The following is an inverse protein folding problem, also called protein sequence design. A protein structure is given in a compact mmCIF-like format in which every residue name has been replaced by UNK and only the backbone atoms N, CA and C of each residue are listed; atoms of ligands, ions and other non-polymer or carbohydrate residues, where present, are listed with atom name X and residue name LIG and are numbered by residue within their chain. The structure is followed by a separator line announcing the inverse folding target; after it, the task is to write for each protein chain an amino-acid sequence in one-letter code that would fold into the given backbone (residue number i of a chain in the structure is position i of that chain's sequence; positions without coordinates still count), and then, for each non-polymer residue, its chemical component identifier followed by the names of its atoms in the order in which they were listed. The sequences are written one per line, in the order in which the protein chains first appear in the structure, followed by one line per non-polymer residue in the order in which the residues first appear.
data_IF_984941756721
#
_entry.id   IF_984941756721
#
_cell.length_a   1.000
_cell.length_b   1.000
_cell.length_c   1.000
_cell.angle_alpha   90.00
_cell.angle_beta   90.00
_cell.angle_gamma   90.00
#
_symmetry.space_group_name_H-M   'P 1'
#
loop_
_entity.id
_entity.type
_entity.pdbx_description
1 polymer ?
#
# COMPACT_ATOMS: atom_id res chain seq x y z
N UNK A 1 11.00 11.12 -2.10
CA UNK A 1 9.29 11.11 -2.87
C UNK A 1 9.57 9.86 -3.82
N UNK A 2 10.09 9.07 -4.73
CA UNK A 2 10.23 8.64 -5.05
C UNK A 2 10.04 6.97 -4.74
N UNK A 3 10.71 6.61 -4.11
CA UNK A 3 10.99 5.11 -3.23
C UNK A 3 10.13 5.47 -1.75
N UNK A 4 9.27 6.47 -1.28
CA UNK A 4 7.84 6.05 -0.71
C UNK A 4 6.84 5.76 -1.41
N UNK A 5 6.58 6.21 -2.84
CA UNK A 5 5.00 6.03 -3.75
C UNK A 5 5.41 4.52 -4.12
N UNK A 6 7.00 4.52 -4.39
CA UNK A 6 6.79 3.11 -5.28
C UNK A 6 6.58 1.95 -4.06
N UNK A 7 7.18 1.64 -2.61
CA UNK A 7 6.95 1.04 -1.75
C UNK A 7 5.98 0.86 -1.09
N UNK A 8 5.24 1.86 -0.85
CA UNK A 8 3.57 2.14 -0.42
C UNK A 8 3.02 1.14 -1.86
N UNK A 9 2.37 1.45 -2.52
CA UNK A 9 2.17 1.29 -3.79
C UNK A 9 2.18 -0.38 -4.11
N UNK A 10 3.49 -0.59 -4.06
CA UNK A 10 3.69 -2.11 -4.26
C UNK A 10 2.70 -2.88 -3.27
N UNK A 11 3.39 -2.55 -1.70
CA UNK A 11 3.18 -3.21 -0.27
C UNK A 11 1.54 -3.58 -0.86
N UNK A 12 0.85 -2.60 -0.47
CA UNK A 12 -0.74 -2.88 -1.00
C UNK A 12 -1.01 -3.70 -2.18
N UNK A 13 -0.46 -3.47 -3.59
CA UNK A 13 -0.59 -4.43 -4.20
C UNK A 13 -0.42 -5.95 -3.85
N UNK A 14 0.77 -6.03 -3.02
CA UNK A 14 1.11 -7.52 -2.71
C UNK A 14 -0.14 -8.27 -1.48
N UNK A 15 0.32 -7.22 -0.79
CA UNK A 15 -1.10 -7.62 0.00
C UNK A 15 -2.51 -7.73 0.04
N UNK A 16 -2.66 -7.16 -0.95
CA UNK A 16 -4.37 -7.59 -2.21
C UNK A 16 -4.37 -8.97 -2.59
N UNK A 17 -2.61 -9.23 -3.44
CA UNK A 17 -2.83 -10.15 -3.99
C UNK A 17 -2.87 -11.49 -2.85
N UNK A 18 -1.92 -11.49 -1.72
CA UNK A 18 -1.88 -12.61 -0.94
C UNK A 18 -3.98 -13.08 -0.32
N UNK A 19 -4.62 -11.64 -0.04
CA UNK A 19 -5.83 -11.82 0.78
C UNK A 19 -6.26 -12.54 -1.03
N UNK A 20 -6.24 -12.42 -2.10
CA UNK A 20 -6.92 -13.13 -2.79
C UNK A 20 -6.89 -14.64 -2.71
N UNK A 21 -5.27 -14.93 -2.70
CA UNK A 21 -4.89 -16.22 -3.00
C UNK A 21 -5.22 -16.98 -1.50
N UNK A 22 -5.52 -15.98 -0.97
CA UNK A 22 -6.11 -16.83 0.59
C UNK A 22 -8.01 -17.00 0.20
N UNK A 23 -8.00 -16.61 -0.35
CA UNK A 23 -9.83 -16.57 -0.66
C UNK A 23 -10.82 -15.64 0.38
N UNK A 24 -11.73 -16.75 1.02
CA UNK A 24 -12.22 -16.26 2.03
C UNK A 24 -11.68 -16.43 3.32
N UNK A 25 -10.59 -17.33 3.47
CA UNK A 25 -9.41 -17.15 4.32
C UNK A 25 -8.91 -15.79 4.93
N UNK A 26 -8.27 -15.43 3.83
CA UNK A 26 -7.81 -13.89 3.38
C UNK A 26 -8.99 -12.76 4.46
N UNK A 27 -9.55 -12.99 4.57
CA UNK A 27 -11.02 -12.09 5.38
C UNK A 27 -10.75 -11.80 6.88
N UNK A 28 -10.56 -13.41 7.52
CA UNK A 28 -10.79 -13.52 8.53
C UNK A 28 -9.77 -13.67 9.37
N UNK A 29 -9.70 -13.27 10.81
CA UNK A 29 -8.50 -13.19 12.04
C UNK A 29 -8.03 -14.12 11.70
N UNK A 30 -8.52 -15.20 11.78
CA UNK A 30 -7.74 -16.26 11.91
C UNK A 30 -6.22 -16.20 10.88
N UNK A 31 -6.01 -15.53 10.25
CA UNK A 31 -4.75 -15.68 9.68
C UNK A 31 -4.57 -13.99 9.70
N UNK A 32 -3.09 -13.61 10.01
CA UNK A 32 -2.45 -12.45 10.06
C UNK A 32 -2.82 -11.25 8.75
N UNK A 33 -3.10 -11.79 7.39
CA UNK A 33 -3.02 -11.15 6.53
C UNK A 33 -4.41 -10.11 5.95
N UNK A 34 -5.05 -10.35 7.05
CA UNK A 34 -6.32 -9.89 6.67
C UNK A 34 -5.57 -8.14 7.36
N UNK A 35 -5.26 -7.93 8.69
CA UNK A 35 -4.57 -7.34 9.02
C UNK A 35 -3.31 -6.45 8.90
N UNK A 36 -2.17 -7.07 7.99
CA UNK A 36 -1.39 -6.84 7.51
C UNK A 36 -1.74 -5.76 6.35
N UNK A 37 -2.99 -6.46 5.43
CA UNK A 37 -3.62 -5.56 4.36
C UNK A 37 -4.15 -4.26 4.92
N UNK A 38 -4.86 -4.25 5.97
CA UNK A 38 -5.27 -2.72 6.20
C UNK A 38 -4.10 -1.90 7.16
N UNK A 39 -3.14 -2.54 7.56
CA UNK A 39 -2.44 -1.87 8.21
C UNK A 39 -1.03 -1.26 7.12
N UNK A 40 -0.73 -1.63 5.79
CA UNK A 40 -0.31 -1.40 4.64
C UNK A 40 -1.22 -0.11 3.83
N UNK A 41 -2.27 -0.20 4.08
CA UNK A 41 -3.52 0.87 3.67
C UNK A 41 -3.13 2.34 3.82
N UNK A 42 -2.52 2.15 5.15
CA UNK A 42 -2.32 3.46 5.95
C UNK A 42 -0.89 4.38 5.00
N UNK A 43 -0.02 3.76 4.61
CA UNK A 43 1.22 3.96 3.63
C UNK A 43 0.60 5.15 2.85
N UNK A 44 -0.54 4.71 1.60
CA UNK A 44 -0.56 5.42 1.04
C UNK A 44 -1.60 7.19 1.29
N UNK A 45 -1.24 7.09 2.44
CA UNK A 45 -2.70 8.75 3.15
C UNK A 45 -1.47 9.19 3.97
N UNK A 46 -0.85 8.66 4.96
CA UNK A 46 -0.04 9.09 5.93
C UNK A 46 1.51 9.52 5.22
N UNK A 47 1.75 10.72 6.16
CA UNK A 47 3.08 11.55 5.58
C UNK A 47 2.52 12.05 4.28
N UNK A 48 1.71 12.20 3.75
CA UNK A 48 1.91 12.63 2.37
C UNK A 48 0.89 11.73 1.26
N UNK A 49 0.16 12.12 0.88
CA UNK A 49 -0.53 10.87 0.05
C UNK A 49 0.46 10.41 -1.60
N UNK A 50 -0.32 9.38 -1.88
CA UNK A 50 0.52 8.69 -3.35
C UNK A 50 0.19 9.94 -4.42
N UNK A 51 -0.44 11.16 -4.20
CA UNK A 51 -1.03 12.01 -5.30
C UNK A 51 0.08 13.63 -4.69
N UNK A 52 0.41 13.68 -3.83
CA UNK A 52 1.52 14.96 -3.19
C UNK A 52 2.90 14.22 -3.36
N UNK A 53 2.91 13.19 -3.31
CA UNK A 53 4.33 12.47 -3.78
C UNK A 53 4.49 12.79 -5.11
N UNK A 54 3.57 12.65 -6.36
CA UNK A 54 3.78 12.67 -7.57
C UNK A 54 3.90 14.11 -8.10
N UNK A 55 2.99 15.10 -7.68
CA UNK A 55 3.32 16.42 -7.48
C UNK A 55 4.42 16.63 -7.35
N UNK A 56 5.34 16.28 -5.76
CA UNK A 56 6.69 16.52 -5.41
C UNK A 56 7.84 15.64 -6.50
N UNK A 57 7.74 14.57 -7.01
CA UNK A 57 8.62 14.00 -7.92
C UNK A 57 7.91 15.03 -9.24
N UNK A 58 7.17 15.55 -9.92
CA UNK A 58 7.27 16.02 -11.06
C UNK A 58 8.09 17.59 -10.85
N UNK A 59 7.46 18.02 -9.98
CA UNK A 59 8.46 19.80 -9.46
C UNK A 59 9.84 19.22 -9.56
N UNK A 60 10.60 17.98 -9.30
CA UNK A 60 11.86 17.95 -8.98
C UNK A 60 12.65 17.11 -10.16
N UNK A 61 11.89 16.98 -11.23
CA UNK A 61 12.45 16.75 -12.45
C UNK A 61 12.56 17.78 -13.50
N UNK A 62 11.65 18.75 -13.20
CA UNK A 62 11.17 20.28 -14.12
C UNK A 62 12.59 20.75 -13.10
#
# INVERSE_FOLDING_TARGET
AMAKLFASEMAERVCSAAIQVFGGYGYVSDFPVERIYRDVRVCQIYEGTSEVQKILIGRALA
#
